data_IF_711530996433
#
_entry.id   IF_711530996433
#
_cell.length_a   1.000
_cell.length_b   1.000
_cell.length_c   1.000
_cell.angle_alpha   90.00
_cell.angle_beta   90.00
_cell.angle_gamma   90.00
#
_symmetry.space_group_name_H-M   'P 1'
#
loop_
_entity.id
_entity.type
_entity.pdbx_description
1 polymer ?
#
# COMPACT_ATOMS: atom_id res chain seq x y z
N UNK A 1 46.83 -17.24 -23.77
CA UNK A 1 46.22 -17.84 -25.02
C UNK A 1 45.39 -17.23 -25.51
N UNK A 2 46.31 -16.14 -26.72
CA UNK A 2 44.40 -15.82 -27.63
C UNK A 2 43.57 -14.97 -27.17
N UNK A 3 42.99 -13.61 -27.67
CA UNK A 3 43.84 -12.61 -28.27
C UNK A 3 42.62 -11.26 -28.73
N UNK A 4 43.17 -10.07 -28.16
CA UNK A 4 42.15 -9.16 -28.15
C UNK A 4 41.52 -8.95 -29.68
N UNK A 5 40.35 -8.31 -29.36
CA UNK A 5 39.90 -7.42 -30.68
C UNK A 5 39.52 -6.29 -30.53
N UNK A 6 39.89 -5.15 -30.91
CA UNK A 6 39.51 -3.51 -30.81
C UNK A 6 38.47 -3.31 -32.19
N UNK A 7 37.67 -2.36 -32.17
CA UNK A 7 37.27 -1.23 -33.21
C UNK A 7 37.16 0.02 -32.63
N UNK A 8 38.07 0.80 -33.24
CA UNK A 8 37.13 2.09 -33.25
C UNK A 8 36.19 2.65 -34.28
N UNK A 9 35.75 3.42 -33.66
CA UNK A 9 35.07 4.64 -34.74
C UNK A 9 33.67 5.23 -33.85
N UNK A 10 33.61 6.20 -33.92
CA UNK A 10 33.84 7.64 -34.83
C UNK A 10 33.26 9.08 -34.28
N UNK A 11 33.94 10.30 -34.13
CA UNK A 11 33.70 11.45 -34.16
C UNK A 11 32.04 12.02 -34.94
N UNK A 12 31.50 13.01 -34.51
CA UNK A 12 30.38 13.52 -35.52
C UNK A 12 29.83 14.52 -34.51
N UNK A 13 30.44 16.19 -35.16
CA UNK A 13 29.88 17.24 -34.27
C UNK A 13 28.96 17.25 -35.30
N UNK A 14 27.83 17.76 -34.72
CA UNK A 14 27.01 19.29 -35.41
C UNK A 14 26.37 20.08 -34.61
N UNK A 15 26.36 21.02 -34.05
CA UNK A 15 26.09 22.39 -34.67
C UNK A 15 24.69 23.07 -34.60
N UNK A 16 25.19 23.86 -33.76
CA UNK A 16 24.40 25.42 -32.78
C UNK A 16 22.67 25.56 -33.87
N UNK A 17 21.73 25.78 -32.80
CA UNK A 17 21.13 26.77 -32.65
C UNK A 17 19.44 26.60 -33.37
N UNK A 18 18.33 27.73 -33.26
CA UNK A 18 18.49 28.96 -32.20
C UNK A 18 17.18 29.04 -31.09
N UNK A 19 17.23 30.63 -30.55
CA UNK A 19 16.81 31.12 -29.71
C UNK A 19 14.99 30.89 -29.61
N UNK A 20 14.72 31.15 -28.39
CA UNK A 20 13.32 31.84 -28.28
C UNK A 20 13.38 32.27 -26.86
N UNK A 21 13.81 33.59 -27.05
CA UNK A 21 12.59 34.77 -26.64
C UNK A 21 11.59 34.98 -25.25
N UNK A 22 12.23 35.71 -24.17
CA UNK A 22 11.09 35.72 -23.10
C UNK A 22 9.88 36.96 -23.43
N UNK A 23 9.20 36.87 -22.76
CA UNK A 23 8.38 37.93 -22.31
C UNK A 23 8.85 38.57 -20.90
N UNK A 24 8.59 40.19 -20.98
CA UNK A 24 9.23 40.74 -19.96
C UNK A 24 8.04 40.93 -19.30
N UNK A 25 7.65 41.45 -17.77
CA UNK A 25 6.72 42.16 -17.13
C UNK A 25 6.00 43.13 -17.61
N UNK A 26 5.28 43.23 -17.29
CA UNK A 26 4.02 44.60 -17.45
C UNK A 26 3.61 44.55 -15.68
N UNK A 27 4.14 45.07 -14.95
CA UNK A 27 3.15 45.72 -13.79
C UNK A 27 2.17 47.03 -13.93
N UNK A 28 1.06 47.15 -13.45
CA UNK A 28 0.72 48.81 -12.99
C UNK A 28 -0.60 48.09 -12.61
N UNK A 29 -0.07 48.34 -10.86
CA UNK A 29 -0.64 49.85 -10.03
C UNK A 29 -2.73 49.35 -9.98
N UNK A 30 -2.62 49.41 -8.58
CA UNK A 30 -3.16 50.30 -7.76
C UNK A 30 -4.20 51.30 -7.88
N UNK A 31 -5.26 50.96 -7.09
CA UNK A 31 -6.46 52.39 -6.81
C UNK A 31 -7.68 51.66 -6.28
N UNK A 32 -7.73 51.26 -4.79
CA UNK A 32 -8.34 52.09 -3.38
C UNK A 32 -9.80 52.63 -3.55
N UNK A 33 -10.14 53.01 -2.49
CA UNK A 33 -11.88 53.22 -1.65
C UNK A 33 -12.79 51.99 -1.96
N UNK A 34 -13.82 52.14 -1.03
CA UNK A 34 -14.22 52.14 -0.02
C UNK A 34 -15.32 51.47 0.73
N UNK A 35 -15.50 51.00 1.78
CA UNK A 35 -16.29 51.57 2.78
C UNK A 35 -17.74 51.09 3.48
N UNK A 36 -17.58 51.21 4.04
CA UNK A 36 -18.92 50.48 5.19
C UNK A 36 -20.04 50.03 4.58
N UNK A 37 -20.80 49.51 5.69
CA UNK A 37 -21.37 50.01 6.99
C UNK A 37 -22.55 49.07 6.91
N UNK A 38 -23.19 48.40 7.77
CA UNK A 38 -23.96 47.71 8.75
C UNK A 38 -25.53 48.30 8.43
N UNK A 39 -26.53 47.16 8.07
CA UNK A 39 -27.59 47.32 8.72
C UNK A 39 -28.29 46.20 9.04
N UNK A 40 -28.78 45.75 10.15
CA UNK A 40 -29.97 44.31 9.91
C UNK A 40 -31.11 45.06 10.08
N UNK A 41 -32.25 44.19 9.90
CA UNK A 41 -33.50 44.73 10.67
C UNK A 41 -34.35 43.25 10.79
N UNK A 42 -34.14 42.93 11.84
CA UNK A 42 -35.08 42.41 12.16
C UNK A 42 -36.80 42.49 12.44
N UNK A 43 -37.89 41.45 11.69
CA UNK A 43 -39.09 41.55 11.82
C UNK A 43 -39.90 39.95 12.35
N UNK A 44 -40.14 40.13 13.57
CA UNK A 44 -41.19 38.45 14.10
C UNK A 44 -42.42 38.94 14.23
N UNK A 45 -43.44 38.21 13.35
CA UNK A 45 -44.40 38.05 13.98
C UNK A 45 -45.12 36.74 14.74
N UNK A 46 -45.86 36.61 15.63
CA UNK A 46 -46.23 35.15 16.17
C UNK A 46 -47.42 34.16 15.74
N UNK A 47 -47.88 33.37 15.98
CA UNK A 47 -49.35 32.90 15.88
C UNK A 47 -49.26 31.67 16.94
N UNK A 48 -50.66 31.79 17.84
CA UNK A 48 -50.46 30.70 19.05
C UNK A 48 -51.12 29.69 18.99
N UNK A 49 -50.61 28.83 19.88
CA UNK A 49 -51.23 27.11 20.40
C UNK A 49 -52.45 26.70 20.22
N UNK A 50 -53.23 25.25 20.81
CA UNK A 50 -52.73 24.45 21.80
C UNK A 50 -52.90 22.62 21.15
N UNK A 51 -52.49 21.64 21.73
CA UNK A 51 -52.96 20.77 22.20
C UNK A 51 -52.85 19.38 21.14
N UNK A 52 -51.79 18.81 22.00
CA UNK A 52 -51.55 17.23 21.55
C UNK A 52 -50.53 16.27 23.16
N UNK A 53 -51.90 15.84 23.54
CA UNK A 53 -51.10 15.08 24.79
C UNK A 53 -50.65 14.00 23.83
N UNK A 54 -48.87 13.43 24.06
CA UNK A 54 -48.34 12.20 24.10
C UNK A 54 -47.11 11.96 24.87
N UNK A 55 -47.42 10.15 25.56
CA UNK A 55 -46.49 10.49 26.31
C UNK A 55 -45.03 9.92 26.54
N UNK A 56 -45.19 9.98 27.29
CA UNK A 56 -43.46 10.10 28.13
C UNK A 56 -42.50 8.85 27.35
N UNK A 57 -42.01 7.95 27.10
CA UNK A 57 -40.84 7.11 27.31
C UNK A 57 -39.59 7.30 27.34
N UNK A 58 -39.23 7.48 28.22
CA UNK A 58 -37.71 7.57 28.79
C UNK A 58 -36.89 6.60 28.17
N UNK A 59 -36.40 6.52 27.39
CA UNK A 59 -35.27 5.63 26.84
C UNK A 59 -33.82 6.34 27.57
N UNK A 60 -33.15 5.53 28.38
CA UNK A 60 -31.84 5.70 28.86
C UNK A 60 -30.91 5.67 27.91
N UNK A 61 -30.36 6.80 27.43
CA UNK A 61 -29.47 7.14 26.28
C UNK A 61 -28.18 7.11 27.07
N UNK A 62 -27.38 5.81 26.94
CA UNK A 62 -25.90 5.46 27.50
C UNK A 62 -24.90 6.11 26.54
N UNK A 63 -24.72 7.58 26.62
CA UNK A 63 -24.07 8.25 26.41
C UNK A 63 -22.34 7.66 26.55
N UNK A 64 -22.01 7.02 25.23
CA UNK A 64 -20.57 6.58 25.51
C UNK A 64 -19.84 7.56 25.31
N UNK A 65 -19.03 7.99 26.32
CA UNK A 65 -18.04 9.69 26.02
C UNK A 65 -17.18 8.92 25.81
N UNK A 66 -17.05 9.64 24.60
CA UNK A 66 -15.57 9.58 23.69
C UNK A 66 -14.75 10.40 23.85
N UNK A 67 -13.82 10.04 25.19
CA UNK A 67 -12.94 10.63 25.76
C UNK A 67 -11.77 11.15 24.05
N UNK A 68 -11.82 12.18 23.68
CA UNK A 68 -10.65 12.78 22.84
C UNK A 68 -9.38 12.80 23.66
N UNK A 69 -8.58 11.95 23.20
CA UNK A 69 -7.30 12.23 23.90
C UNK A 69 -6.48 12.98 23.17
N UNK A 70 -6.31 14.43 23.45
CA UNK A 70 -5.12 15.17 22.88
C UNK A 70 -3.74 14.79 23.14
N UNK A 71 -3.74 13.92 22.17
CA UNK A 71 -1.80 13.83 22.01
C UNK A 71 -1.29 13.68 21.01
N UNK A 72 -0.71 14.89 20.98
CA UNK A 72 0.49 15.06 20.10
C UNK A 72 1.41 14.13 19.99
N UNK A 73 0.94 12.79 19.29
CA UNK A 73 1.42 11.74 18.59
C UNK A 73 0.88 11.35 17.63
N UNK A 74 1.95 11.10 16.39
CA UNK A 74 1.46 10.45 15.47
C UNK A 74 0.51 9.42 15.52
N UNK A 75 -0.45 9.00 14.84
CA UNK A 75 -1.82 8.23 15.25
C UNK A 75 -0.88 6.71 15.02
N UNK A 76 -0.92 5.96 15.42
CA UNK A 76 -0.21 4.48 15.13
C UNK A 76 -0.88 4.25 13.88
N UNK A 77 -0.32 3.52 12.59
CA UNK A 77 -0.74 3.59 11.29
C UNK A 77 -2.42 2.45 11.76
N UNK A 78 -3.00 2.94 11.81
CA UNK A 78 -4.80 2.21 11.74
C UNK A 78 -4.65 1.03 10.88
N UNK A 79 -4.17 0.03 11.37
CA UNK A 79 -3.76 -1.06 10.08
C UNK A 79 -4.96 -1.99 10.56
N UNK A 80 -6.04 -2.03 9.37
CA UNK A 80 -6.99 -2.65 9.09
C UNK A 80 -6.73 -3.90 9.96
N UNK A 81 -8.29 -4.41 10.70
CA UNK A 81 -8.37 -5.46 11.88
C UNK A 81 -8.40 -6.88 11.40
N UNK A 82 -8.85 -6.62 9.56
CA UNK A 82 -8.90 -7.77 8.67
C UNK A 82 -7.38 -8.20 8.19
N UNK A 83 -6.63 -7.31 7.93
CA UNK A 83 -5.07 -7.60 7.43
C UNK A 83 -4.48 -8.61 9.05
N UNK A 84 -4.75 -7.77 10.33
CA UNK A 84 -4.17 -8.65 11.18
C UNK A 84 -4.66 -9.66 11.38
N UNK A 85 -5.97 -10.08 11.26
CA UNK A 85 -6.65 -11.72 11.25
C UNK A 85 -5.80 -12.31 10.06
N UNK A 86 -5.88 -11.88 9.04
CA UNK A 86 -5.14 -12.48 7.71
C UNK A 86 -3.37 -12.93 8.43
N UNK A 87 -2.49 -12.06 8.83
CA UNK A 87 -1.36 -11.64 9.38
C UNK A 87 -1.39 -13.32 10.29
N UNK A 88 -1.94 -13.07 11.07
CA UNK A 88 -2.43 -14.37 12.25
C UNK A 88 -2.33 -15.60 12.01
N UNK A 89 -3.00 -15.87 10.70
CA UNK A 89 -3.47 -17.16 10.24
C UNK A 89 -2.64 -17.43 9.19
N UNK A 90 -1.67 -16.35 8.18
CA UNK A 90 -0.89 -17.24 7.27
C UNK A 90 0.85 -17.18 8.22
N UNK A 91 0.61 -17.05 9.37
CA UNK A 91 2.13 -17.21 10.36
C UNK A 91 1.60 -17.64 11.92
N UNK A 92 0.89 -18.91 11.84
CA UNK A 92 0.18 -19.53 13.16
C UNK A 92 1.81 -19.81 13.85
N UNK A 93 1.11 -19.00 15.44
CA UNK A 93 2.44 -18.96 16.26
C UNK A 93 3.26 -18.21 16.56
N UNK A 94 3.41 -17.37 15.26
CA UNK A 94 4.79 -16.00 15.20
C UNK A 94 4.23 -15.30 16.55
N UNK A 95 3.52 -15.03 17.19
CA UNK A 95 2.79 -14.36 18.57
C UNK A 95 3.41 -15.15 19.56
N UNK A 96 3.69 -16.07 19.87
CA UNK A 96 4.28 -16.92 20.87
C UNK A 96 5.50 -16.78 20.45
N UNK A 97 6.05 -17.12 19.76
CA UNK A 97 7.55 -17.19 19.35
C UNK A 97 8.08 -15.67 19.67
N UNK A 98 7.58 -14.33 18.96
CA UNK A 98 7.81 -13.16 19.61
C UNK A 98 8.17 -13.32 21.28
N UNK A 99 6.66 -13.17 21.77
CA UNK A 99 6.84 -13.21 23.21
C UNK A 99 7.86 -14.53 24.06
N UNK A 100 8.13 -15.43 23.39
CA UNK A 100 9.19 -16.25 23.87
C UNK A 100 10.48 -15.59 23.71
N UNK A 101 11.28 -15.08 23.00
CA UNK A 101 11.81 -13.97 22.72
C UNK A 101 12.24 -12.97 23.52
N UNK A 102 11.02 -12.13 23.58
CA UNK A 102 10.92 -11.11 24.22
C UNK A 102 11.40 -12.01 26.24
N UNK A 103 10.49 -12.61 26.48
CA UNK A 103 10.21 -13.13 28.26
C UNK A 103 11.72 -13.74 28.37
N UNK A 104 11.99 -14.56 27.92
CA UNK A 104 13.89 -15.34 27.58
C UNK A 104 14.67 -13.78 27.58
N UNK A 105 14.74 -12.63 26.58
CA UNK A 105 15.68 -11.57 26.45
C UNK A 105 15.61 -11.16 27.71
N UNK A 106 14.28 -10.77 28.73
CA UNK A 106 14.13 -10.04 30.20
C UNK A 106 14.81 -10.99 30.76
N UNK A 107 14.73 -12.27 30.97
CA UNK A 107 15.22 -13.22 31.58
C UNK A 107 16.60 -13.00 31.59
N UNK A 108 17.49 -13.21 30.99
CA UNK A 108 18.90 -13.10 30.25
C UNK A 108 19.13 -11.46 30.85
N UNK A 109 18.67 -10.47 30.50
CA UNK A 109 19.10 -9.56 30.77
C UNK A 109 18.80 -9.15 32.34
N UNK A 110 18.24 -9.61 33.04
CA UNK A 110 18.11 -9.92 34.64
C UNK A 110 19.19 -10.93 35.06
N UNK A 111 19.50 -11.65 34.46
CA UNK A 111 20.93 -12.74 34.65
C UNK A 111 22.56 -12.08 34.58
N UNK A 112 22.05 -11.24 33.39
CA UNK A 112 23.50 -10.28 32.85
C UNK A 112 23.86 -9.12 33.77
N UNK A 113 22.70 -8.46 34.26
CA UNK A 113 22.69 -7.46 35.60
C UNK A 113 23.10 -8.05 36.72
N UNK A 114 22.92 -9.21 36.89
CA UNK A 114 23.78 -9.80 38.16
C UNK A 114 24.78 -10.86 37.94
N UNK A 115 25.11 -10.49 36.99
CA UNK A 115 26.36 -11.18 36.46
C UNK A 115 27.26 -9.92 36.04
N UNK A 116 27.09 -8.89 36.07
CA UNK A 116 27.88 -7.92 35.65
C UNK A 116 27.81 -7.28 36.89
N UNK A 117 27.06 -6.87 38.22
CA UNK A 117 27.24 -6.60 39.35
C UNK A 117 28.59 -7.99 40.40
N UNK A 118 28.15 -9.07 39.85
CA UNK A 118 29.50 -9.75 40.52
C UNK A 118 30.63 -9.82 40.06
N UNK A 119 30.98 -9.65 38.82
CA UNK A 119 31.83 -9.17 37.98
C UNK A 119 32.30 -8.13 38.50
N UNK A 120 31.88 -6.87 38.39
CA UNK A 120 32.09 -5.63 39.05
C UNK A 120 32.90 -5.73 40.36
N UNK A 121 32.05 -6.26 41.40
CA UNK A 121 32.50 -6.53 42.73
C UNK A 121 34.10 -7.56 42.74
N UNK A 122 33.88 -8.57 41.93
CA UNK A 122 35.19 -9.88 41.88
C UNK A 122 36.19 -8.70 41.40
N UNK A 123 36.41 -7.93 40.43
CA UNK A 123 37.30 -6.85 40.34
C UNK A 123 37.73 -5.80 41.38
N UNK A 124 36.60 -5.14 42.05
CA UNK A 124 37.00 -4.77 43.10
C UNK A 124 37.47 -5.47 44.04
N UNK A 125 37.61 -6.69 44.50
CA UNK A 125 38.60 -7.12 45.66
C UNK A 125 39.69 -7.82 45.40
N UNK A 126 40.38 -7.55 43.74
CA UNK A 126 41.22 -7.99 43.44
C UNK A 126 41.03 -9.52 42.94
N UNK A 127 39.85 -10.53 42.98
CA UNK A 127 39.75 -11.88 43.06
C UNK A 127 39.75 -12.47 41.73
N UNK A 128 39.03 -11.16 40.38
CA UNK A 128 39.64 -11.80 38.91
C UNK A 128 40.94 -10.52 38.64
N UNK A 129 42.13 -11.27 38.24
CA UNK A 129 42.85 -11.32 37.57
C UNK A 129 42.68 -10.57 36.17
N UNK A 130 43.79 -9.30 35.93
CA UNK A 130 44.11 -9.13 34.47
C UNK A 130 44.34 -9.65 32.83
N UNK A 131 44.84 -10.95 33.47
CA UNK A 131 45.31 -12.13 32.28
C UNK A 131 44.26 -12.42 31.65
N UNK A 132 44.43 -12.74 30.39
CA UNK A 132 43.51 -13.28 29.34
C UNK A 132 43.38 -14.78 29.71
N UNK A 133 44.17 -15.67 30.89
CA UNK A 133 43.96 -16.62 31.13
C UNK A 133 43.02 -16.79 32.42
N UNK A 134 43.17 -16.11 33.29
CA UNK A 134 41.77 -15.63 34.52
C UNK A 134 40.70 -14.89 34.03
N UNK A 135 40.81 -14.24 32.82
CA UNK A 135 39.48 -13.66 32.29
C UNK A 135 39.06 -14.88 32.14
N UNK A 136 39.74 -15.75 30.91
CA UNK A 136 38.99 -17.59 30.54
C UNK A 136 38.05 -17.98 31.98
N UNK A 137 39.70 -17.99 32.95
CA UNK A 137 39.15 -19.53 33.66
C UNK A 137 38.07 -18.74 35.11
N UNK A 138 37.41 -17.51 34.73
CA UNK A 138 36.84 -17.04 35.91
C UNK A 138 35.33 -17.59 35.88
N UNK A 139 34.47 -18.12 36.72
CA UNK A 139 32.83 -18.34 36.51
C UNK A 139 32.00 -17.00 36.26
N UNK A 140 32.43 -16.31 37.43
CA UNK A 140 31.54 -14.77 36.76
C UNK A 140 32.30 -14.68 35.50
N UNK A 141 32.89 -14.21 35.10
CA UNK A 141 33.36 -13.50 33.59
C UNK A 141 32.24 -14.54 32.19
N UNK A 142 32.77 -15.99 32.58
CA UNK A 142 32.29 -16.94 31.59
C UNK A 142 30.64 -16.76 31.93
N UNK A 143 29.83 -16.90 33.08
CA UNK A 143 28.35 -16.35 33.01
C UNK A 143 27.89 -15.44 32.71
N UNK A 144 28.86 -14.14 32.79
CA UNK A 144 28.51 -12.34 31.79
C UNK A 144 28.14 -12.93 30.43
N UNK A 145 29.72 -13.49 29.89
CA UNK A 145 29.52 -14.32 28.51
C UNK A 145 28.59 -14.91 28.26
N UNK A 146 28.04 -15.29 28.53
CA UNK A 146 26.91 -16.32 28.11
C UNK A 146 25.39 -15.93 28.43
N UNK A 147 25.70 -14.91 29.51
CA UNK A 147 23.80 -13.72 29.12
C UNK A 147 24.05 -13.40 28.29
N UNK A 148 24.99 -12.67 27.55
CA UNK A 148 25.33 -11.61 26.74
C UNK A 148 25.38 -12.44 25.55
N UNK A 149 25.84 -13.16 25.53
CA UNK A 149 25.85 -14.56 24.29
C UNK A 149 24.32 -14.80 23.97
N UNK A 150 23.59 -15.00 24.67
CA UNK A 150 22.34 -15.21 24.69
C UNK A 150 21.53 -14.29 24.62
N UNK A 151 21.42 -12.87 25.04
CA UNK A 151 20.54 -11.69 25.33
C UNK A 151 20.76 -11.40 23.39
N UNK A 152 22.25 -11.28 23.46
CA UNK A 152 22.42 -11.03 21.50
C UNK A 152 22.02 -12.05 20.44
N UNK A 153 21.75 -13.18 20.69
CA UNK A 153 20.73 -14.24 19.86
C UNK A 153 19.91 -14.01 19.83
N UNK A 154 19.01 -13.63 21.17
CA UNK A 154 17.44 -13.43 21.51
C UNK A 154 17.49 -12.12 20.62
N UNK A 155 17.97 -11.27 20.92
CA UNK A 155 17.98 -9.84 19.95
C UNK A 155 17.43 -10.05 18.47
N UNK A 156 18.96 -11.09 17.81
CA UNK A 156 18.89 -10.99 16.59
C UNK A 156 17.42 -11.84 16.07
N UNK A 157 17.58 -12.85 16.69
CA UNK A 157 15.96 -13.17 16.46
C UNK A 157 14.79 -12.56 16.79
N UNK A 158 14.61 -11.74 17.62
CA UNK A 158 13.53 -11.15 17.59
C UNK A 158 13.30 -10.27 16.72
N UNK A 159 14.54 -9.17 16.12
CA UNK A 159 14.49 -8.48 14.99
C UNK A 159 14.34 -8.99 13.50
N UNK A 160 14.90 -10.03 13.72
CA UNK A 160 14.37 -11.23 12.32
C UNK A 160 12.63 -11.19 12.24
N UNK A 161 12.25 -11.47 13.37
CA UNK A 161 10.86 -11.88 13.36
C UNK A 161 10.06 -10.57 13.12
N UNK A 162 10.12 -9.67 14.35
CA UNK A 162 9.45 -8.51 13.77
C UNK A 162 9.32 -7.88 12.62
N UNK A 163 10.46 -7.65 11.75
CA UNK A 163 10.97 -7.47 10.48
C UNK A 163 10.20 -8.46 9.27
N UNK A 164 10.15 -9.73 9.79
CA UNK A 164 9.19 -10.59 8.73
C UNK A 164 7.90 -10.32 9.00
N UNK A 165 6.94 -10.03 10.33
CA UNK A 165 6.16 -9.36 10.52
C UNK A 165 5.83 -8.14 9.87
N UNK A 166 6.76 -7.36 9.93
CA UNK A 166 6.11 -5.45 9.50
C UNK A 166 5.90 -5.95 7.68
N UNK A 167 7.00 -6.48 7.28
CA UNK A 167 6.64 -6.98 5.84
C UNK A 167 5.65 -7.23 5.44
N UNK A 168 4.93 -8.30 6.12
CA UNK A 168 3.55 -9.40 6.22
C UNK A 168 2.48 -8.16 6.04
N UNK A 169 2.53 -7.69 7.39
CA UNK A 169 1.51 -6.40 7.65
C UNK A 169 1.41 -5.58 6.58
N UNK A 170 2.49 -4.72 6.12
CA UNK A 170 2.73 -4.13 5.20
C UNK A 170 2.25 -4.60 3.52
N UNK A 171 2.23 -5.76 3.77
CA UNK A 171 1.69 -6.06 2.20
C UNK A 171 -0.06 -6.67 2.32
N UNK A 172 -0.23 -7.19 3.63
CA UNK A 172 -1.74 -7.32 3.76
C UNK A 172 -2.36 -6.11 3.74
N UNK A 173 -2.07 -5.04 4.11
CA UNK A 173 -2.96 -4.03 4.54
C UNK A 173 -3.05 -3.25 3.23
N UNK A 174 -2.04 -3.47 2.30
CA UNK A 174 -1.52 -2.70 0.54
C UNK A 174 -2.92 -3.35 0.29
N UNK A 175 -2.95 -5.16 0.41
CA UNK A 175 -4.21 -5.77 -0.28
C UNK A 175 -5.40 -5.26 0.21
N UNK A 176 -5.70 -4.96 1.45
CA UNK A 176 -6.86 -4.90 1.92
C UNK A 176 -7.72 -3.10 1.47
N UNK A 177 -6.27 -2.56 1.68
CA UNK A 177 -6.87 -0.62 0.77
C UNK A 177 -7.28 -1.61 -0.43
N UNK A 178 -6.42 -2.01 -1.42
CA UNK A 178 -6.97 -1.87 -2.57
C UNK A 178 -8.42 -2.66 -2.38
N UNK A 179 -8.28 -3.76 -2.11
CA UNK A 179 -10.08 -4.64 -2.07
C UNK A 179 -11.13 -3.78 -1.73
N UNK A 180 -10.67 -2.85 -1.06
CA UNK A 180 -12.16 -1.63 -0.69
C UNK A 180 -12.30 -0.97 -2.03
N UNK A 181 -11.26 -0.46 -2.45
CA UNK A 181 -11.51 0.54 -3.63
C UNK A 181 -12.68 0.14 -4.52
N UNK A 182 -13.31 1.18 -5.28
CA UNK A 182 -14.66 1.01 -5.59
C UNK A 182 -14.74 1.14 -7.23
N UNK A 183 -15.06 0.42 -8.13
CA UNK A 183 -15.09 0.63 -9.45
C UNK A 183 -16.81 0.67 -10.17
N UNK A 184 -16.92 1.10 -11.06
CA UNK A 184 -18.37 1.13 -11.85
C UNK A 184 -18.51 0.16 -13.35
N UNK A 185 -19.10 -0.88 -13.07
CA UNK A 185 -19.58 -1.39 -14.03
C UNK A 185 -20.47 -0.62 -15.26
N UNK A 186 -20.63 -0.29 -16.07
CA UNK A 186 -20.83 0.54 -16.78
C UNK A 186 -22.43 -0.18 -18.00
N UNK A 187 -23.35 -0.76 -16.85
CA UNK A 187 -24.09 -1.79 -17.66
C UNK A 187 -25.45 -0.56 -17.82
N UNK A 188 -26.46 -0.85 -18.27
CA UNK A 188 -27.60 0.39 -18.74
C UNK A 188 -28.14 0.43 -17.57
N UNK A 189 -27.66 -0.02 -16.31
CA UNK A 189 -27.84 0.39 -15.13
C UNK A 189 -26.85 0.36 -14.40
N UNK A 190 -26.19 1.64 -14.07
CA UNK A 190 -24.71 1.25 -13.33
C UNK A 190 -24.53 0.73 -12.34
N UNK A 191 -23.42 -0.10 -11.81
CA UNK A 191 -23.26 -0.96 -11.02
C UNK A 191 -22.15 -0.01 -10.08
N UNK A 192 -21.95 0.20 -9.02
CA UNK A 192 -21.33 0.27 -7.95
C UNK A 192 -20.50 -0.99 -7.04
N UNK A 193 -19.40 -1.31 -7.60
CA UNK A 193 -18.77 -2.63 -6.66
C UNK A 193 -17.28 -2.00 -6.34
N UNK A 194 -17.01 -3.02 -4.68
CA UNK A 194 -15.72 -2.80 -4.59
C UNK A 194 -14.63 -3.68 -5.25
N UNK A 195 -13.57 -3.92 -5.10
CA UNK A 195 -12.42 -5.04 -5.85
C UNK A 195 -12.87 -6.29 -5.00
N UNK A 196 -13.21 -5.90 -3.83
CA UNK A 196 -12.69 -7.50 -3.37
C UNK A 196 -14.50 -7.99 -3.92
N UNK A 197 -15.59 -7.60 -4.20
CA UNK A 197 -16.61 -7.94 -4.82
C UNK A 197 -16.35 -8.99 -5.98
N UNK A 198 -14.87 -8.28 -6.84
CA UNK A 198 -14.91 -8.80 -7.59
C UNK A 198 -13.99 -10.04 -7.92
N UNK A 199 -13.84 -10.07 -7.05
CA UNK A 199 -12.31 -11.52 -6.05
C UNK A 199 -13.39 -12.81 -6.16
N UNK A 200 -13.10 -13.62 -6.99
CA UNK A 200 -13.78 -14.69 -7.62
C UNK A 200 -14.63 -14.55 -9.11
N UNK A 201 -14.79 -13.30 -9.49
CA UNK A 201 -15.63 -13.67 -10.80
C UNK A 201 -15.06 -12.63 -11.68
N UNK A 202 -13.25 -12.11 -11.78
CA UNK A 202 -13.03 -11.92 -12.86
C UNK A 202 -11.46 -11.24 -12.10
N UNK A 203 -10.58 -11.64 -12.95
CA UNK A 203 -8.99 -10.96 -12.45
C UNK A 203 -9.05 -9.37 -13.43
N UNK A 204 -8.55 -8.62 -12.53
CA UNK A 204 -8.19 -6.96 -12.59
C UNK A 204 -6.88 -6.89 -13.20
N UNK A 205 -6.89 -5.48 -14.08
CA UNK A 205 -5.67 -5.22 -14.52
C UNK A 205 -5.76 -3.83 -14.62
N UNK A 206 -5.12 -2.75 -13.35
CA UNK A 206 -4.87 -1.64 -13.21
C UNK A 206 -4.30 -1.11 -14.19
N UNK A 207 -4.58 -0.12 -15.05
CA UNK A 207 -3.62 0.63 -15.80
C UNK A 207 -3.91 2.14 -15.74
N UNK A 208 -2.11 2.50 -14.70
CA UNK A 208 -2.51 4.05 -14.34
C UNK A 208 -0.91 4.67 -15.02
N UNK A 209 -1.18 5.99 -15.44
CA UNK A 209 0.08 6.77 -15.90
C UNK A 209 -1.26 8.02 -16.80
N UNK A 210 -0.63 8.63 -18.08
CA UNK A 210 -0.92 9.60 -18.46
C UNK A 210 -2.33 9.10 -19.37
N UNK A 211 -2.83 10.20 -19.91
CA UNK A 211 -3.77 10.16 -20.55
C UNK A 211 -3.65 9.34 -22.07
N UNK A 212 -2.76 9.33 -22.47
CA UNK A 212 -2.33 8.84 -24.09
C UNK A 212 -1.93 7.50 -23.57
N UNK A 213 -1.35 7.28 -22.57
CA UNK A 213 -1.16 5.57 -21.68
C UNK A 213 -2.01 4.96 -21.94
N UNK A 214 -3.32 5.42 -20.88
CA UNK A 214 -4.34 4.85 -20.78
C UNK A 214 -4.94 4.32 -21.85
N UNK A 215 -5.05 5.19 -22.81
CA UNK A 215 -5.41 5.17 -24.09
C UNK A 215 -5.32 3.91 -24.59
N UNK A 216 -4.11 4.08 -25.08
CA UNK A 216 -2.98 3.35 -25.85
C UNK A 216 -2.79 1.72 -25.44
N UNK A 217 -2.83 1.98 -23.88
CA UNK A 217 -3.11 0.61 -23.51
C UNK A 217 -4.66 -0.32 -23.12
N UNK A 218 -5.30 0.43 -23.37
CA UNK A 218 -7.09 -0.30 -23.77
C UNK A 218 -7.30 -0.36 -25.21
N UNK A 219 -6.53 0.66 -25.89
CA UNK A 219 -6.30 0.21 -27.65
C UNK A 219 -6.01 -1.64 -27.89
N UNK A 220 -4.34 -1.63 -26.89
CA UNK A 220 -3.87 -2.82 -27.08
C UNK A 220 -4.37 -3.80 -27.01
N UNK A 221 -5.44 -3.60 -25.42
CA UNK A 221 -6.05 -4.74 -25.22
C UNK A 221 -7.25 -5.06 -25.66
N UNK A 222 -7.77 -4.34 -26.50
CA UNK A 222 -9.08 -4.68 -27.55
C UNK A 222 -8.52 -5.47 -28.61
N UNK A 223 -7.71 -5.16 -28.78
CA UNK A 223 -6.79 -6.42 -30.32
C UNK A 223 -6.55 -7.57 -29.42
N UNK A 224 -6.82 -7.89 -28.25
CA UNK A 224 -6.76 -9.53 -27.66
C UNK A 224 -8.43 -9.93 -26.64
N UNK A 225 -9.28 -8.97 -27.33
CA UNK A 225 -10.38 -8.66 -26.41
C UNK A 225 -10.98 -10.72 -26.33
N UNK A 226 -10.85 -11.13 -27.24
CA UNK A 226 -11.63 -12.08 -27.34
C UNK A 226 -10.89 -13.54 -25.92
N UNK A 227 -9.39 -12.90 -26.31
CA UNK A 227 -8.87 -13.74 -24.61
C UNK A 227 -9.18 -13.30 -23.82
N UNK A 228 -9.20 -12.06 -23.41
CA UNK A 228 -9.82 -11.24 -22.41
C UNK A 228 -10.56 -11.61 -22.11
N UNK A 229 -12.03 -11.71 -22.46
CA UNK A 229 -12.86 -12.54 -22.23
C UNK A 229 -12.89 -13.69 -21.74
N UNK A 230 -12.50 -14.63 -22.60
CA UNK A 230 -12.10 -16.12 -22.11
C UNK A 230 -11.34 -16.54 -21.01
N UNK A 231 -10.56 -15.62 -20.73
CA UNK A 231 -9.48 -15.33 -19.42
C UNK A 231 -10.52 -14.52 -18.11
N UNK A 232 -11.86 -14.06 -18.39
CA UNK A 232 -12.44 -13.19 -17.44
C UNK A 232 -11.61 -11.76 -16.35
N UNK A 233 -11.07 -11.19 -17.73
CA UNK A 233 -10.43 -9.89 -16.96
C UNK A 233 -11.20 -8.68 -17.28
N UNK A 234 -10.95 -8.23 -16.57
CA UNK A 234 -11.35 -6.76 -16.41
C UNK A 234 -9.93 -5.62 -16.30
N UNK A 235 -10.57 -4.43 -16.83
CA UNK A 235 -9.43 -3.43 -17.35
C UNK A 235 -9.91 -2.11 -16.50
N UNK A 236 -9.39 -1.56 -15.15
CA UNK A 236 -9.32 0.02 -14.65
C UNK A 236 -8.37 0.75 -15.40
N UNK A 237 -8.63 1.89 -16.10
CA UNK A 237 -8.09 2.77 -16.63
C UNK A 237 -8.39 3.93 -15.98
N UNK A 238 -6.87 4.18 -15.40
CA UNK A 238 -6.34 5.45 -14.17
C UNK A 238 -5.61 6.48 -14.84
N UNK A 239 -6.18 7.61 -14.85
CA UNK A 239 -5.16 8.69 -14.88
C UNK A 239 -4.35 9.49 -13.82
N UNK A 240 -3.40 9.28 -13.81
CA UNK A 240 -2.16 9.73 -12.45
C UNK A 240 -1.89 11.05 -12.79
N UNK A 241 -2.07 11.66 -13.98
CA UNK A 241 -2.11 13.39 -13.61
C UNK A 241 -2.93 14.42 -13.23
N UNK A 242 -3.01 15.22 -13.13
CA UNK A 242 -4.28 16.37 -12.52
C UNK A 242 -4.64 16.39 -13.56
N UNK A 243 -4.52 15.70 -14.91
CA UNK A 243 -5.40 15.83 -15.94
C UNK A 243 -6.46 15.06 -15.51
N UNK A 244 -7.88 15.69 -16.28
CA UNK A 244 -9.45 14.61 -16.08
C UNK A 244 -9.50 13.11 -16.01
N UNK A 245 -10.29 12.01 -15.61
CA UNK A 245 -9.85 10.69 -16.28
C UNK A 245 -10.20 11.08 -17.45
N UNK A 246 -10.17 10.03 -18.64
CA UNK A 246 -10.28 10.00 -19.75
C UNK A 246 -11.85 9.66 -20.00
N UNK A 247 -12.50 10.15 -21.17
CA UNK A 247 -13.47 10.18 -21.39
C UNK A 247 -14.04 9.13 -21.68
N UNK A 248 -15.03 8.75 -21.19
CA UNK A 248 -15.97 6.97 -20.90
C UNK A 248 -16.14 6.51 -22.55
N UNK A 249 -16.47 7.30 -23.03
CA UNK A 249 -17.37 7.25 -24.39
C UNK A 249 -16.05 6.59 -25.13
N UNK A 250 -14.69 7.36 -25.03
CA UNK A 250 -13.89 6.93 -26.00
C UNK A 250 -13.02 5.40 -25.98
N UNK A 251 -12.86 5.66 -24.76
CA UNK A 251 -12.38 4.37 -24.16
C UNK A 251 -13.60 3.13 -24.31
N UNK A 252 -14.96 3.41 -24.48
CA UNK A 252 -16.34 2.96 -24.35
C UNK A 252 -16.34 2.44 -26.24
N UNK A 253 -16.00 3.20 -27.28
CA UNK A 253 -15.77 2.74 -28.45
C UNK A 253 -14.24 1.48 -28.81
N UNK A 254 -13.14 1.71 -27.91
CA UNK A 254 -12.72 0.78 -28.00
C UNK A 254 -12.76 -0.40 -27.52
N UNK A 255 -13.56 -1.22 -26.51
CA UNK A 255 -14.09 -1.84 -25.43
C UNK A 255 -15.40 -1.43 -25.20
N UNK A 256 -15.94 -1.91 -25.85
CA UNK A 256 -17.78 -1.56 -25.83
C UNK A 256 -18.32 -2.87 -25.04
N UNK A 257 -17.71 -3.41 -24.56
CA UNK A 257 -17.93 -4.68 -22.80
C UNK A 257 -17.70 -3.72 -21.58
N UNK A 258 -18.85 -3.60 -20.84
CA UNK A 258 -19.07 -2.60 -20.12
C UNK A 258 -18.34 -3.95 -18.76
N UNK A 259 -18.53 -5.38 -18.80
CA UNK A 259 -17.65 -6.17 -17.62
C UNK A 259 -16.74 -6.13 -17.91
N UNK A 260 -15.94 -5.94 -18.96
CA UNK A 260 -14.38 -5.93 -19.52
C UNK A 260 -13.89 -4.28 -19.03
N UNK A 261 -14.52 -3.26 -19.26
CA UNK A 261 -13.86 -2.05 -19.02
C UNK A 261 -14.94 -0.92 -17.76
N UNK A 262 -14.22 -1.65 -16.63
CA UNK A 262 -14.39 -0.67 -15.25
C UNK A 262 -14.26 0.53 -15.44
N UNK A 263 -14.52 1.14 -14.39
CA UNK A 263 -14.62 3.08 -14.34
C UNK A 263 -14.37 3.05 -13.02
N UNK A 264 -12.94 3.53 -12.68
CA UNK A 264 -13.09 3.91 -11.20
C UNK A 264 -13.37 5.09 -10.53
N UNK A 265 -14.06 4.70 -9.28
CA UNK A 265 -14.31 6.00 -8.60
C UNK A 265 -13.92 6.28 -7.55
N UNK A 266 -14.21 7.53 -6.88
CA UNK A 266 -13.43 7.80 -6.15
C UNK A 266 -11.88 8.10 -6.48
N UNK A 267 -11.78 9.23 -7.43
CA UNK A 267 -10.14 9.05 -7.66
C UNK A 267 -9.21 9.10 -6.94
N UNK A 268 -9.29 10.01 -6.13
CA UNK A 268 -8.44 10.67 -5.16
C UNK A 268 -8.12 9.36 -4.41
N UNK A 269 -8.63 8.15 -4.26
CA UNK A 269 -8.38 7.18 -2.70
C UNK A 269 -7.73 6.20 -3.83
N UNK A 270 -8.23 5.93 -5.53
CA UNK A 270 -6.74 5.58 -6.48
C UNK A 270 -5.67 5.60 -6.90
N UNK A 271 -5.87 7.34 -6.97
CA UNK A 271 -4.34 8.26 -7.06
C UNK A 271 -3.36 7.71 -5.54
N UNK A 272 -4.08 8.24 -4.48
CA UNK A 272 -3.27 7.74 -3.23
C UNK A 272 -2.51 6.14 -2.54
N UNK A 273 -3.54 5.28 -2.94
CA UNK A 273 -3.09 4.03 -3.56
C UNK A 273 -2.19 3.48 -4.50
N UNK A 274 -2.27 4.18 -5.79
CA UNK A 274 -1.10 3.68 -6.24
C UNK A 274 0.12 4.43 -6.20
N UNK A 275 -0.02 6.14 -5.55
CA UNK A 275 1.35 6.25 -5.57
C UNK A 275 2.37 6.12 -3.93
N UNK A 276 1.08 5.72 -3.34
CA UNK A 276 1.48 4.82 -1.69
C UNK A 276 2.64 3.75 -2.94
N UNK A 277 2.10 3.27 -3.78
CA UNK A 277 2.48 1.55 -4.53
C UNK A 277 3.31 1.77 -4.97
N UNK A 278 4.03 3.10 -5.71
CA UNK A 278 5.17 3.79 -6.62
C UNK A 278 6.10 3.86 -5.79
N UNK A 279 5.75 4.98 -4.39
CA UNK A 279 6.61 5.05 -3.49
C UNK A 279 7.59 3.82 -3.28
N UNK A 280 6.75 2.89 -2.48
CA UNK A 280 6.98 1.76 -1.87
C UNK A 280 7.88 0.48 -2.58
N UNK A 281 8.04 0.95 -3.90
CA UNK A 281 8.56 0.21 -4.99
C UNK A 281 9.37 0.86 -5.77
N UNK A 282 9.49 2.06 -5.03
CA UNK A 282 10.91 3.03 -5.84
C UNK A 282 10.78 3.36 -7.32
N UNK A 283 9.13 3.37 -7.60
CA UNK A 283 9.34 4.09 -8.81
C UNK A 283 8.92 5.44 -8.83
N UNK A 284 8.92 6.59 -9.91
CA UNK A 284 8.94 7.61 -9.80
C UNK A 284 7.97 8.13 -10.29
N UNK A 285 7.22 9.32 -9.08
CA UNK A 285 6.14 10.41 -9.65
C UNK A 285 6.23 10.44 -11.25
N UNK A 286 5.23 10.39 -12.28
CA UNK A 286 4.57 10.69 -13.60
C UNK A 286 5.21 9.14 -14.09
N UNK A 287 5.68 8.74 -13.69
CA UNK A 287 5.77 6.93 -14.51
C UNK A 287 4.67 6.38 -14.67
N UNK A 288 4.35 5.38 -15.80
CA UNK A 288 3.37 4.57 -16.71
C UNK A 288 3.30 3.58 -15.93
N UNK A 289 2.65 2.98 -15.56
CA UNK A 289 2.37 1.59 -14.52
C UNK A 289 1.14 0.50 -15.06
N UNK A 290 1.35 -0.51 -14.63
CA UNK A 290 0.31 -2.01 -15.05
C UNK A 290 0.37 -2.18 -13.54
N UNK A 291 -0.65 -2.77 -13.52
CA UNK A 291 -0.91 -3.93 -11.97
C UNK A 291 -2.02 -5.02 -12.45
N UNK A 292 -1.41 -6.14 -12.49
CA UNK A 292 -2.30 -7.43 -12.57
C UNK A 292 -2.88 -8.00 -11.53
N UNK A 293 -3.75 -8.14 -11.33
CA UNK A 293 -4.82 -8.67 -9.62
C UNK A 293 -4.72 -10.36 -10.39
N UNK A 294 -4.67 -11.14 -9.43
CA UNK A 294 -5.37 -12.61 -9.30
C UNK A 294 -6.50 -12.90 -8.67
N UNK A 295 -7.59 -13.82 -9.25
CA UNK A 295 -9.04 -13.63 -9.03
C UNK A 295 -9.25 -13.55 -7.68
N UNK A 296 -8.01 -13.95 -6.54
CA UNK A 296 -8.48 -13.67 -5.23
C UNK A 296 -8.43 -12.10 -4.68
N UNK A 297 -7.96 -11.31 -5.66
CA UNK A 297 -7.40 -9.48 -5.23
C UNK A 297 -5.77 -9.85 -4.92
N UNK A 298 -5.12 -10.23 -5.11
CA UNK A 298 -3.30 -10.44 -4.46
C UNK A 298 -2.73 -9.89 -5.77
N UNK A 299 -1.78 -9.37 -5.76
CA UNK A 299 -1.11 -8.38 -7.30
C UNK A 299 -0.53 -9.53 -7.24
N UNK A 300 -0.73 -10.20 -8.73
CA UNK A 300 -0.10 -11.46 -9.39
C UNK A 300 0.94 -10.68 -10.54
N UNK A 301 1.38 -9.14 -10.50
CA UNK A 301 2.13 -8.74 -12.00
C UNK A 301 2.21 -7.54 -12.02
N UNK A 302 3.57 -6.77 -11.96
CA UNK A 302 3.39 -5.13 -11.55
C UNK A 302 4.64 -4.97 -12.67
N UNK A 303 4.20 -3.53 -13.45
CA UNK A 303 5.41 -3.25 -14.20
C UNK A 303 4.98 -1.88 -14.47
N UNK A 304 6.44 -1.55 -15.31
CA UNK A 304 6.32 0.28 -16.08
C UNK A 304 5.98 -0.15 -17.69
N UNK A 305 5.48 0.77 -17.87
CA UNK A 305 4.79 0.99 -19.24
C UNK A 305 3.44 0.15 -19.47
N UNK A 306 3.62 -0.41 -21.25
CA UNK A 306 2.31 -1.06 -21.36
C UNK A 306 2.12 -2.46 -21.04
N UNK A 307 0.92 -3.34 -20.52
CA UNK A 307 0.69 -4.50 -19.90
C UNK A 307 1.18 -5.32 -20.90
N UNK A 308 2.00 -6.23 -21.13
CA UNK A 308 2.34 -7.35 -21.85
C UNK A 308 0.81 -8.00 -22.33
N UNK A 309 0.02 -7.69 -22.90
CA UNK A 309 -1.19 -8.38 -22.80
C UNK A 309 -1.07 -9.81 -23.24
N UNK A 310 -0.37 -10.21 -24.41
CA UNK A 310 -0.32 -11.27 -24.90
C UNK A 310 0.59 -12.66 -23.89
N UNK A 311 1.37 -11.75 -23.41
CA UNK A 311 2.00 -12.97 -21.83
C UNK A 311 1.18 -13.30 -21.11
N UNK A 312 0.61 -12.27 -20.10
CA UNK A 312 -0.13 -11.85 -19.33
C UNK A 312 -1.44 -12.71 -19.12
N UNK A 313 -2.15 -12.89 -20.74
CA UNK A 313 -3.30 -13.87 -20.83
C UNK A 313 -2.99 -15.00 -21.12
N UNK A 314 -1.71 -15.43 -21.66
CA UNK A 314 -1.15 -16.68 -21.66
C UNK A 314 -1.22 -17.86 -20.54
N UNK A 315 -0.82 -16.60 -19.42
CA UNK A 315 -0.61 -17.44 -17.88
C UNK A 315 -1.91 -17.74 -17.29
N UNK A 316 -3.00 -17.01 -17.65
CA UNK A 316 -4.08 -17.32 -17.24
C UNK A 316 -4.60 -18.75 -17.66
N UNK A 317 -5.38 -19.03 -16.85
CA UNK A 317 -6.18 -19.85 -17.01
C UNK A 317 -7.52 -20.31 -17.50
N UNK A 318 -8.26 -20.84 -18.38
CA UNK A 318 -9.18 -20.53 -19.39
C UNK A 318 -10.23 -20.87 -17.98
N UNK A 319 -11.46 -20.06 -18.19
CA UNK A 319 -12.77 -20.03 -16.82
C UNK A 319 -13.20 -21.73 -17.70
N UNK A 320 -13.50 -22.03 -19.34
CA UNK A 320 -14.13 -23.35 -19.37
C UNK A 320 -12.77 -24.40 -19.50
N UNK A 321 -13.44 -25.60 -18.95
CA UNK A 321 -13.05 -26.66 -18.71
C UNK A 321 -12.88 -27.62 -17.69
N UNK A 322 -11.89 -28.58 -17.62
CA UNK A 322 -12.02 -29.90 -16.79
C UNK A 322 -11.21 -29.16 -15.78
N UNK A 323 -10.60 -28.19 -16.05
CA UNK A 323 -9.84 -27.81 -14.75
C UNK A 323 -10.42 -26.29 -14.09
N UNK A 324 -11.90 -26.06 -14.30
CA UNK A 324 -12.38 -24.82 -13.60
C UNK A 324 -13.31 -25.11 -12.37
N UNK A 325 -12.65 -26.27 -11.66
CA UNK A 325 -13.51 -26.87 -10.39
C UNK A 325 -12.68 -25.46 -9.07
N UNK A 326 -12.94 -25.33 -7.95
CA UNK A 326 -12.66 -24.85 -6.96
C UNK A 326 -11.20 -24.95 -6.31
N UNK A 327 -10.52 -26.18 -6.87
CA UNK A 327 -9.21 -26.67 -6.14
C UNK A 327 -8.56 -25.83 -7.09
N UNK A 328 -8.62 -25.29 -8.37
CA UNK A 328 -7.60 -24.77 -8.99
C UNK A 328 -7.00 -23.32 -9.19
N UNK A 329 -8.01 -22.60 -8.21
CA UNK A 329 -7.80 -21.21 -7.60
C UNK A 329 -6.71 -20.68 -7.08
N UNK A 330 -5.93 -22.01 -6.05
CA UNK A 330 -4.89 -21.43 -5.94
C UNK A 330 -3.85 -21.91 -7.10
N UNK A 331 -3.76 -22.65 -8.22
CA UNK A 331 -2.91 -22.66 -8.82
C UNK A 331 -2.13 -21.87 -9.75
N UNK A 332 -2.97 -20.50 -9.68
CA UNK A 332 -2.70 -19.26 -10.64
C UNK A 332 -1.19 -19.36 -10.19
N UNK A 333 -0.11 -19.46 -10.94
CA UNK A 333 1.36 -19.81 -10.46
C UNK A 333 1.80 -19.04 -9.96
N UNK A 334 2.98 -19.00 -9.13
CA UNK A 334 3.48 -18.25 -8.15
C UNK A 334 5.16 -17.55 -8.98
N UNK A 335 4.77 -15.67 -9.31
CA UNK A 335 6.17 -15.55 -9.98
C UNK A 335 7.25 -15.32 -8.97
N UNK A 336 8.08 -16.12 -9.71
CA UNK A 336 9.64 -15.92 -8.20
C UNK A 336 10.11 -14.83 -8.97
#
# INVERSE_FOLDING_TARGET
MVVATAARLGAGRVAAGPRRVSPSSRGAALTSRGAASCRGAEVAVAGHHPKGVCKSRRGRERGSGVFARAGNGEDPPTISREALLRSEAEAPFRFFRIFLWLALGASATVGGLIATIRVAAGLAKGEIGLTFSDFLGSEDITGLAIDLAALSALVFLYKRDTAARDKQIKRLQRETTLAQLKVEINLKKPRLVTLQQLQGFARTVIVAGSQEYVVESVRTAAEHIAMVKDRQLCIIPLVLGDEGQCDQEVLSELIPDPEVLLSPILIGQWRDWISEQMEDAGVQKGQNVYIGLRMDGRVRASGKGLPPWTKFIAELTPKEGIWSSDFMKGFDGRVN
#
